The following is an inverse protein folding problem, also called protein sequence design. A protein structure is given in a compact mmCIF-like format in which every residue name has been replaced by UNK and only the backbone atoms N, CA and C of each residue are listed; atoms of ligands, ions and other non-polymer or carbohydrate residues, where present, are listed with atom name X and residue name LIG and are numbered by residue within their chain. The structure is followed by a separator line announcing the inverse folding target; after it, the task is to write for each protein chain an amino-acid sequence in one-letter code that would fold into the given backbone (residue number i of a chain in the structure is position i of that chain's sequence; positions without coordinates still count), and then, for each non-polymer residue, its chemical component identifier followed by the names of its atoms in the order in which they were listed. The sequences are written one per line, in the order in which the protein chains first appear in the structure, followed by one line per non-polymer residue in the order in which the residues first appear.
data_IF_771641559571
#
_entry.id   IF_771641559571
#
_cell.length_a   1.000
_cell.length_b   1.000
_cell.length_c   1.000
_cell.angle_alpha   90.00
_cell.angle_beta   90.00
_cell.angle_gamma   90.00
#
_symmetry.space_group_name_H-M   'P 1'
#
loop_
_entity.id
_entity.type
_entity.pdbx_description
1 polymer ?
#
# COMPACT_ATOMS: atom_id res chain seq x y z
N UNK A 1 -14.15 -18.38 17.45
CA UNK A 1 -13.84 -17.69 15.83
C UNK A 1 -15.61 -18.26 15.33
N UNK A 2 -16.09 -17.94 14.87
CA UNK A 2 -17.12 -18.13 13.59
C UNK A 2 -16.28 -18.79 12.42
N UNK A 3 -16.96 -20.13 12.14
CA UNK A 3 -16.77 -20.91 10.27
C UNK A 3 -17.15 -19.96 9.30
N UNK A 4 -15.94 -19.61 8.52
CA UNK A 4 -16.14 -18.53 7.43
C UNK A 4 -15.99 -19.21 5.94
N UNK A 5 -16.66 -19.51 5.19
CA UNK A 5 -16.72 -19.80 4.03
C UNK A 5 -15.99 -19.05 3.36
N UNK A 6 -15.50 -19.69 2.39
CA UNK A 6 -14.84 -18.73 1.27
C UNK A 6 -13.49 -20.11 0.53
N UNK A 7 -12.60 -19.03 -0.39
CA UNK A 7 -11.20 -19.77 -1.01
C UNK A 7 -10.44 -18.94 -0.80
N UNK A 8 -8.90 -18.90 -0.46
CA UNK A 8 -7.77 -17.75 -0.32
C UNK A 8 -8.00 -17.77 -1.55
N UNK A 9 -8.00 -16.17 -1.22
CA UNK A 9 -7.47 -15.20 -2.26
C UNK A 9 -6.67 -14.95 -3.82
N UNK A 10 -5.84 -16.15 -3.00
CA UNK A 10 -4.90 -16.80 -4.29
C UNK A 10 -5.35 -18.24 -5.18
N UNK A 11 -6.33 -18.48 -5.06
CA UNK A 11 -6.98 -19.76 -5.87
C UNK A 11 -7.95 -18.96 -7.17
N UNK A 12 -7.02 -19.00 -7.50
CA UNK A 12 -7.54 -18.14 -9.38
C UNK A 12 -8.27 -19.33 -10.01
N UNK A 13 -8.48 -20.64 -9.70
CA UNK A 13 -9.93 -21.52 -10.18
C UNK A 13 -11.14 -21.38 -9.90
N UNK A 14 -11.27 -21.15 -7.77
CA UNK A 14 -12.51 -20.74 -7.42
C UNK A 14 -12.88 -19.12 -8.18
N UNK A 15 -12.40 -18.42 -8.15
CA UNK A 15 -12.67 -17.09 -9.24
C UNK A 15 -13.48 -17.86 -10.55
N UNK A 16 -12.82 -18.47 -11.09
CA UNK A 16 -13.22 -18.44 -12.21
C UNK A 16 -14.29 -19.40 -12.29
N UNK A 17 -14.77 -20.72 -11.64
CA UNK A 17 -15.62 -21.40 -11.41
C UNK A 17 -16.95 -20.30 -10.88
N UNK A 18 -16.33 -19.24 -9.87
CA UNK A 18 -18.05 -18.43 -8.90
C UNK A 18 -18.00 -17.36 -9.79
N UNK A 19 -17.18 -17.01 -10.71
CA UNK A 19 -17.26 -15.87 -11.76
C UNK A 19 -17.32 -14.60 -11.17
N UNK A 20 -16.10 -14.65 -10.15
CA UNK A 20 -15.76 -13.86 -9.17
C UNK A 20 -14.70 -12.66 -10.38
N UNK A 21 -14.83 -11.23 -9.84
CA UNK A 21 -14.28 -10.14 -10.42
C UNK A 21 -12.90 -9.75 -9.71
N UNK A 22 -11.56 -10.45 -10.36
CA UNK A 22 -10.49 -9.87 -9.64
C UNK A 22 -10.29 -8.61 -9.53
N UNK A 23 -10.70 -8.00 -10.11
CA UNK A 23 -10.38 -6.00 -10.34
C UNK A 23 -11.18 -5.65 -8.82
N UNK A 24 -12.33 -6.24 -8.95
CA UNK A 24 -13.70 -5.94 -7.52
C UNK A 24 -12.52 -6.23 -6.05
N UNK A 25 -12.42 -7.54 -6.10
CA UNK A 25 -11.30 -8.21 -5.30
C UNK A 25 -10.51 -7.08 -4.28
N UNK A 26 -9.61 -6.86 -5.55
CA UNK A 26 -8.58 -6.08 -5.25
C UNK A 26 -8.88 -4.64 -4.49
N UNK A 27 -9.72 -3.85 -5.58
CA UNK A 27 -10.35 -2.51 -5.17
C UNK A 27 -11.03 -3.02 -3.60
N UNK A 28 -11.96 -3.72 -2.87
CA UNK A 28 -12.23 -4.28 -1.91
C UNK A 28 -11.01 -4.18 -0.61
N UNK A 29 -9.82 -4.53 -1.10
CA UNK A 29 -8.82 -5.00 -0.11
C UNK A 29 -8.22 -4.14 0.26
N UNK A 30 -8.03 -2.90 -1.23
CA UNK A 30 -7.44 -1.37 -1.11
C UNK A 30 -8.32 -0.97 -0.18
N UNK A 31 -9.47 -0.30 -0.28
CA UNK A 31 -10.50 -0.20 0.22
C UNK A 31 -10.36 0.09 2.17
N UNK A 32 -10.34 -1.43 2.27
CA UNK A 32 -10.46 -1.91 3.40
C UNK A 32 -8.78 -2.10 4.00
N UNK A 33 -7.74 -1.60 3.61
CA UNK A 33 -6.35 -1.65 4.58
C UNK A 33 -6.47 0.04 4.43
N UNK A 34 -7.27 0.58 3.79
CA UNK A 34 -6.99 2.19 3.69
C UNK A 34 -7.78 2.71 4.65
N UNK A 35 -9.24 2.01 4.90
CA UNK A 35 -9.71 2.10 5.73
C UNK A 35 -9.66 1.93 7.24
N UNK A 36 -8.63 1.15 7.66
CA UNK A 36 -7.90 0.47 8.68
C UNK A 36 -6.64 1.33 8.75
N UNK A 37 -5.41 1.65 7.93
CA UNK A 37 -4.77 2.69 8.05
C UNK A 37 -5.37 4.19 8.32
N UNK A 38 -6.01 4.80 7.61
CA UNK A 38 -6.50 6.52 7.62
C UNK A 38 -7.33 6.62 8.64
N UNK A 39 -8.51 5.91 8.88
CA UNK A 39 -10.11 6.12 9.51
C UNK A 39 -9.57 5.36 10.94
N UNK A 40 -9.71 4.02 10.64
CA UNK A 40 -9.75 3.59 12.74
C UNK A 40 -8.63 3.26 13.03
N UNK A 41 -7.32 3.40 12.10
CA UNK A 41 -5.83 3.40 12.94
C UNK A 41 -5.60 2.68 13.18
N UNK A 42 -5.34 1.48 12.61
CA UNK A 42 -5.19 0.55 13.08
C UNK A 42 -4.96 -0.33 11.35
N UNK A 43 -3.84 -1.37 11.50
CA UNK A 43 -3.49 -2.18 10.30
C UNK A 43 -3.66 -3.23 10.76
N UNK A 44 -4.08 -4.38 9.86
CA UNK A 44 -3.81 -5.47 9.90
C UNK A 44 -2.07 -6.17 9.41
N UNK A 45 -1.09 -6.33 9.94
CA UNK A 45 0.27 -6.51 9.61
C UNK A 45 1.04 -7.63 8.62
N UNK A 46 0.12 -8.44 8.53
CA UNK A 46 0.02 -10.32 7.94
C UNK A 46 -1.07 -10.48 6.96
N UNK A 47 -1.39 -9.65 5.79
CA UNK A 47 -2.67 -9.86 5.04
C UNK A 47 -1.82 -10.69 3.95
N UNK A 48 -1.22 -12.26 4.36
CA UNK A 48 -0.59 -13.20 3.39
C UNK A 48 -2.07 -13.54 2.69
N UNK A 49 -1.82 -14.43 1.73
CA UNK A 49 -3.06 -15.28 0.99
C UNK A 49 -3.61 -16.35 1.63
N UNK A 50 -2.67 -16.69 2.87
CA UNK A 50 -3.89 -17.42 4.03
C UNK A 50 -4.62 -17.22 5.18
N UNK A 51 -4.31 -16.00 5.14
CA UNK A 51 -5.35 -15.39 5.93
C UNK A 51 -6.25 -13.69 5.31
N UNK A 52 -6.35 -14.32 3.75
CA UNK A 52 -7.52 -13.73 3.74
C UNK A 52 -8.17 -14.44 2.75
N UNK A 53 -9.35 -14.88 3.45
CA UNK A 53 -10.52 -15.06 2.35
C UNK A 53 -11.51 -14.36 1.79
N UNK A 54 -12.16 -15.10 0.09
CA UNK A 54 -13.27 -13.90 -0.73
C UNK A 54 -14.21 -15.31 -0.83
N UNK A 55 -15.19 -14.80 -0.64
CA UNK A 55 -16.34 -15.68 -0.38
C UNK A 55 -17.14 -14.58 -1.66
N UNK A 56 -18.12 -15.68 -2.08
CA UNK A 56 -18.78 -15.09 -3.21
C UNK A 56 -20.84 -15.87 -2.36
N UNK A 57 -21.50 -14.57 -1.73
CA UNK A 57 -22.24 -14.71 -1.06
C UNK A 57 -23.67 -14.83 -1.89
N UNK A 58 -24.71 -15.70 -1.57
CA UNK A 58 -25.81 -16.06 -2.16
C UNK A 58 -26.61 -15.07 -2.87
N UNK A 59 -26.79 -13.90 -2.55
CA UNK A 59 -26.80 -12.43 -3.33
C UNK A 59 -25.92 -12.22 -4.78
N UNK A 60 -24.91 -12.48 -4.54
CA UNK A 60 -24.24 -12.53 -5.82
C UNK A 60 -22.75 -11.71 -5.13
N UNK A 61 -22.46 -11.07 -3.81
CA UNK A 61 -22.11 -10.27 -3.77
C UNK A 61 -20.68 -10.84 -3.27
N UNK A 62 -19.39 -9.93 -3.20
CA UNK A 62 -18.17 -10.55 -3.24
C UNK A 62 -18.06 -10.28 -1.34
N UNK A 63 -17.35 -11.05 -0.97
CA UNK A 63 -17.04 -10.41 0.64
C UNK A 63 -15.48 -10.83 1.07
N UNK A 64 -14.90 -10.32 1.49
CA UNK A 64 -13.57 -10.26 2.06
C UNK A 64 -13.59 -10.94 3.50
N UNK A 65 -12.79 -11.82 4.09
CA UNK A 65 -12.45 -11.98 5.40
C UNK A 65 -11.00 -12.38 5.45
N UNK A 66 -10.95 -11.17 6.87
CA UNK A 66 -9.56 -11.73 6.95
C UNK A 66 -9.38 -12.59 8.52
N UNK A 67 -8.52 -13.36 8.54
CA UNK A 67 -8.27 -14.81 9.26
C UNK A 67 -6.80 -13.90 10.13
N UNK A 68 -6.48 -14.14 11.12
CA UNK A 68 -5.63 -14.04 12.39
C UNK A 68 -5.19 -12.93 12.39
N UNK A 69 -5.92 -12.35 13.19
CA UNK A 69 -5.95 -11.24 14.01
C UNK A 69 -4.74 -10.94 15.08
N UNK A 70 -3.68 -11.76 14.80
CA UNK A 70 -2.25 -11.55 16.06
C UNK A 70 -1.45 -10.87 15.18
N UNK A 71 -1.66 -10.21 14.45
CA UNK A 71 -0.15 -8.90 14.20
C UNK A 71 -0.64 -7.64 14.02
N UNK A 72 -1.49 -6.83 14.29
CA UNK A 72 -1.90 -5.56 14.28
C UNK A 72 -0.68 -4.53 15.00
N UNK A 73 -0.59 -3.24 13.91
CA UNK A 73 -0.49 -2.22 14.60
C UNK A 73 -1.76 -0.80 14.82
N UNK A 74 -1.36 -0.58 15.61
CA UNK A 74 -1.94 0.36 16.31
C UNK A 74 -1.04 1.90 15.76
N UNK A 75 -1.46 2.96 15.53
CA UNK A 75 -0.93 4.38 15.12
C UNK A 75 -1.13 5.27 15.62
N UNK A 76 -0.32 6.32 15.94
CA UNK A 76 -0.30 7.54 16.43
C UNK A 76 -1.17 8.61 15.47
N UNK A 77 -2.25 9.36 16.19
CA UNK A 77 -2.80 9.89 15.14
C UNK A 77 -1.89 11.27 14.41
N UNK A 78 -0.87 11.54 15.04
CA UNK A 78 0.33 12.72 14.30
C UNK A 78 0.70 11.85 12.86
N UNK A 79 1.30 10.59 12.98
CA UNK A 79 1.63 9.69 12.03
C UNK A 79 0.63 9.36 10.78
N UNK A 80 -0.63 9.21 11.18
CA UNK A 80 -1.71 8.97 10.26
C UNK A 80 -1.49 10.48 9.26
N UNK A 81 -1.62 11.39 9.78
CA UNK A 81 -1.85 12.95 9.33
C UNK A 81 -0.54 13.12 7.99
N UNK A 82 0.81 12.67 8.71
CA UNK A 82 2.22 12.78 8.07
C UNK A 82 1.78 11.76 7.03
N UNK A 83 1.41 10.53 7.54
CA UNK A 83 1.23 9.87 6.31
C UNK A 83 0.08 9.99 5.22
N UNK A 84 -0.86 10.40 5.58
CA UNK A 84 -1.82 11.06 4.47
C UNK A 84 -1.17 12.27 3.56
N UNK A 85 -0.29 13.36 4.06
CA UNK A 85 0.33 14.24 3.89
C UNK A 85 0.97 13.69 2.57
N UNK A 86 2.10 12.72 2.94
CA UNK A 86 3.20 12.08 1.95
C UNK A 86 2.26 11.69 0.62
N UNK A 87 0.96 11.14 0.86
CA UNK A 87 0.22 10.76 -0.41
C UNK A 87 -0.45 11.41 -1.02
N UNK A 88 -0.80 12.39 -0.57
CA UNK A 88 -1.45 13.53 -1.44
C UNK A 88 -0.17 14.18 -1.63
N UNK A 89 0.86 14.94 -1.39
CA UNK A 89 1.90 15.01 -2.00
C UNK A 89 2.86 14.29 -3.30
N UNK A 90 2.77 12.54 -3.07
CA UNK A 90 3.09 11.36 -4.22
C UNK A 90 1.43 12.27 -5.16
N UNK A 91 0.69 11.91 -4.66
CA UNK A 91 -0.40 11.57 -6.03
C UNK A 91 -0.68 13.59 -6.95
N UNK A 92 -0.08 14.69 -6.02
CA UNK A 92 -0.10 15.61 -6.74
C UNK A 92 1.42 16.33 -6.49
N UNK A 93 2.23 15.90 -7.58
CA UNK A 93 3.92 16.12 -7.14
C UNK A 93 3.83 17.18 -6.21
N UNK A 94 4.60 17.58 -5.14
CA UNK A 94 4.85 18.25 -4.00
C UNK A 94 6.22 18.17 -3.34
N UNK A 95 7.52 17.92 -4.38
CA UNK A 95 8.42 17.56 -3.53
C UNK A 95 9.09 18.22 -2.73
N UNK A 96 8.50 19.46 -2.13
CA UNK A 96 8.76 20.14 -0.99
C UNK A 96 8.34 19.17 0.26
N UNK A 97 6.55 19.37 0.05
CA UNK A 97 6.67 18.68 0.55
C UNK A 97 6.68 17.16 0.91
N UNK A 98 6.94 15.99 -0.35
CA UNK A 98 7.33 14.76 0.02
C UNK A 98 8.73 14.91 0.87
N UNK A 99 9.73 15.61 0.52
CA UNK A 99 11.16 15.82 1.44
C UNK A 99 10.50 16.32 2.98
N UNK A 100 9.92 17.36 3.32
CA UNK A 100 9.23 17.36 4.27
C UNK A 100 9.10 16.13 5.42
N UNK A 101 7.70 15.37 4.41
CA UNK A 101 7.05 13.79 5.29
C UNK A 101 8.02 13.21 5.47
N UNK A 102 9.54 12.76 4.17
CA UNK A 102 10.06 11.81 4.62
C UNK A 102 11.59 12.29 5.71
N UNK A 103 11.73 13.53 5.84
CA UNK A 103 12.32 14.62 7.06
C UNK A 103 11.34 13.86 8.32
N UNK A 104 10.21 14.30 8.72
CA UNK A 104 9.55 13.71 9.82
C UNK A 104 9.80 12.46 9.94
N UNK A 105 9.61 11.71 9.21
CA UNK A 105 9.86 10.09 9.62
C UNK A 105 11.11 10.01 9.42
N UNK A 106 12.00 10.10 9.84
CA UNK A 106 13.57 10.10 9.80
C UNK A 106 14.39 9.58 8.58
N UNK A 107 13.38 9.96 7.53
CA UNK A 107 14.40 9.46 6.20
C UNK A 107 15.30 10.44 5.68
N UNK A 108 15.32 11.69 5.56
CA UNK A 108 16.17 12.74 5.46
C UNK A 108 16.25 13.09 4.11
N UNK A 109 17.46 12.93 3.57
CA UNK A 109 17.82 13.28 2.31
C UNK A 109 17.24 11.94 1.09
N UNK A 110 17.26 10.44 1.72
CA UNK A 110 17.08 9.75 1.16
C UNK A 110 15.66 9.71 0.40
N UNK A 111 14.91 10.67 0.78
CA UNK A 111 13.48 10.93 0.20
C UNK A 111 12.95 10.84 -0.78
N UNK A 112 13.70 10.48 -1.88
CA UNK A 112 13.46 10.06 -3.13
C UNK A 112 13.12 8.65 -3.41
N UNK A 113 14.36 7.52 -2.61
CA UNK A 113 14.14 6.16 -2.26
C UNK A 113 12.84 5.86 -1.59
N UNK A 114 12.60 6.71 -0.48
CA UNK A 114 11.70 6.56 0.18
C UNK A 114 10.34 6.66 -0.48
N UNK A 115 10.01 7.76 -1.33
CA UNK A 115 8.85 7.97 -2.54
C UNK A 115 8.97 6.34 -3.40
N UNK A 116 9.92 6.31 -3.74
CA UNK A 116 9.91 4.64 -4.29
C UNK A 116 9.39 3.93 -4.29
N UNK A 117 10.21 3.52 -2.58
CA UNK A 117 9.88 2.29 -2.05
C UNK A 117 8.31 2.08 -1.53
N UNK A 118 7.69 3.57 -1.44
CA UNK A 118 6.16 4.02 -0.69
C UNK A 118 5.30 3.35 -1.91
N UNK A 119 5.53 4.37 -2.97
CA UNK A 119 4.49 3.89 -3.87
C UNK A 119 4.99 2.99 -5.12
N UNK A 120 5.98 2.07 -4.75
CA UNK A 120 6.78 1.36 -6.09
C UNK A 120 6.65 1.81 -7.12
N UNK A 121 7.05 3.01 -7.17
CA UNK A 121 7.07 3.86 -8.88
C UNK A 121 8.53 4.14 -9.15
N UNK A 122 9.20 4.38 -10.05
CA UNK A 122 10.18 4.96 -10.47
C UNK A 122 10.05 6.27 -9.97
N UNK A 123 11.38 7.12 -10.09
CA UNK A 123 11.38 8.47 -9.46
C UNK A 123 10.83 9.51 -10.49
N UNK A 124 10.58 8.94 -11.93
CA UNK A 124 10.03 9.47 -12.90
C UNK A 124 8.85 10.06 -13.18
N UNK A 125 8.10 8.42 -12.32
CA UNK A 125 6.64 8.43 -12.70
C UNK A 125 6.24 9.52 -10.66
N UNK A 126 6.50 9.30 -10.32
CA UNK A 126 7.03 10.47 -9.10
C UNK A 126 6.63 11.71 -9.34
N UNK A 127 7.60 12.19 -9.91
CA UNK A 127 7.56 13.68 -10.79
C UNK A 127 6.58 13.91 -11.27
N UNK A 128 6.45 13.46 -12.48
CA UNK A 128 5.35 14.21 -13.15
C UNK A 128 3.84 13.64 -12.47
N UNK A 129 3.50 12.46 -11.30
CA UNK A 129 2.23 12.31 -10.96
C UNK A 129 2.09 10.69 -11.22
N UNK A 130 2.16 10.66 -9.98
CA UNK A 130 1.41 9.07 -9.98
C UNK A 130 0.53 8.12 -10.44
N UNK A 131 -0.84 9.33 -10.72
CA UNK A 131 -2.25 8.92 -11.14
C UNK A 131 -1.64 9.00 -12.71
N UNK A 132 -1.29 9.41 -13.20
CA UNK A 132 -1.23 10.45 -14.47
C UNK A 132 -0.15 9.40 -15.49
N UNK A 133 0.16 7.99 -14.99
CA UNK A 133 0.96 7.43 -15.56
C UNK A 133 0.54 5.82 -15.34
N UNK A 134 0.66 4.92 -16.45
CA UNK A 134 0.34 3.40 -16.26
C UNK A 134 1.81 3.27 -15.88
N UNK A 135 1.94 1.96 -14.74
CA UNK A 135 3.02 1.40 -14.71
C UNK A 135 3.50 0.70 -15.83
N UNK A 136 5.06 0.99 -15.93
CA UNK A 136 5.22 0.18 -17.36
C UNK A 136 5.82 -1.19 -16.90
N UNK A 137 6.36 -1.61 -17.85
CA UNK A 137 6.81 -3.29 -18.34
C UNK A 137 8.53 -3.07 -17.32
N UNK A 138 8.37 -1.58 -17.83
CA UNK A 138 10.20 -1.67 -16.94
C UNK A 138 10.20 -0.62 -15.53
N UNK A 139 8.72 -0.23 -15.00
CA UNK A 139 8.64 -0.55 -13.46
C UNK A 139 8.35 -2.17 -12.66
N UNK A 140 7.68 -3.21 -13.43
CA UNK A 140 7.91 -4.17 -13.26
C UNK A 140 9.13 -4.80 -13.33
N UNK A 141 10.05 -4.60 -13.73
CA UNK A 141 11.62 -4.99 -13.85
C UNK A 141 11.97 -4.16 -12.42
N UNK A 142 11.63 -3.27 -11.93
CA UNK A 142 12.19 -2.32 -11.00
C UNK A 142 11.28 -3.50 -9.54
N UNK A 143 10.04 -4.01 -10.17
CA UNK A 143 9.61 -4.97 -8.96
C UNK A 143 10.03 -6.25 -9.39
N UNK A 144 10.62 -6.62 -9.90
CA UNK A 144 11.69 -7.70 -10.21
C UNK A 144 13.05 -7.05 -9.29
N UNK A 145 13.39 -5.70 -9.46
CA UNK A 145 15.04 -5.77 -8.44
C UNK A 145 14.84 -5.64 -7.06
N UNK A 146 13.77 -5.44 -6.85
CA UNK A 146 13.43 -5.42 -5.24
C UNK A 146 12.87 -7.22 -4.99
N UNK A 147 12.33 -7.80 -5.83
CA UNK A 147 11.92 -9.24 -5.50
C UNK A 147 13.35 -9.92 -6.00
N UNK A 148 14.20 -9.73 -6.77
CA UNK A 148 15.38 -10.29 -7.22
C UNK A 148 16.32 -10.09 -6.15
N UNK A 149 16.46 -8.61 -5.09
CA UNK A 149 16.92 -8.82 -4.12
C UNK A 149 16.98 -9.61 -3.33
N UNK A 150 16.53 -10.12 -2.91
CA UNK A 150 15.55 -10.98 -2.18
C UNK A 150 15.80 -12.69 -2.47
N UNK A 151 16.10 -12.76 -3.76
CA UNK A 151 15.79 -14.25 -4.28
C UNK A 151 16.70 -14.76 -5.67
N UNK A 152 17.62 -14.01 -5.92
CA UNK A 152 18.59 -14.46 -7.57
C UNK A 152 19.86 -13.40 -7.53
N UNK A 153 21.14 -14.41 -7.72
CA UNK A 153 22.39 -14.34 -7.90
C UNK A 153 22.95 -13.31 -8.63
N UNK A 154 22.34 -12.53 -9.54
CA UNK A 154 22.99 -12.16 -10.55
C UNK A 154 22.19 -10.89 -11.09
N UNK A 155 22.10 -9.88 -10.46
CA UNK A 155 22.07 -8.52 -10.03
C UNK A 155 23.03 -8.08 -8.76
N UNK A 156 23.76 -8.46 -9.18
CA UNK A 156 24.94 -7.82 -7.67
C UNK A 156 25.47 -6.75 -7.73
N UNK A 157 25.54 -6.12 -9.49
CA UNK A 157 26.58 -5.13 -9.61
C UNK A 157 25.35 -3.67 -8.87
N UNK A 158 24.00 -3.81 -9.50
CA UNK A 158 23.75 -2.32 -9.19
C UNK A 158 22.80 -2.33 -8.05
N UNK A 159 22.55 -3.29 -7.59
CA UNK A 159 21.46 -4.04 -6.27
C UNK A 159 22.61 -3.61 -5.13
N UNK A 160 24.55 -3.71 -5.17
CA UNK A 160 24.88 -3.67 -4.12
C UNK A 160 25.17 -2.53 -3.61
N UNK A 161 24.82 -1.03 -4.45
CA UNK A 161 25.12 -0.06 -4.21
C UNK A 161 23.75 1.23 -3.72
N UNK A 162 22.46 0.17 -3.60
CA UNK A 162 21.13 0.18 -2.98
C UNK A 162 20.76 -0.25 -1.70
N UNK A 163 21.49 -1.48 -1.58
CA UNK A 163 21.06 -1.96 -0.49
C UNK A 163 21.62 -1.16 0.72
N UNK A 164 22.46 -0.81 1.20
CA UNK A 164 22.73 0.39 1.96
C UNK A 164 22.41 1.20 2.29
N UNK A 165 21.73 2.38 1.42
CA UNK A 165 20.67 3.56 1.35
C UNK A 165 19.24 3.15 1.52
N UNK A 166 18.74 1.36 0.96
CA UNK A 166 17.72 0.85 1.70
C UNK A 166 17.82 0.94 3.14
N UNK A 167 18.46 0.05 3.22
CA UNK A 167 18.95 -0.60 4.75
C UNK A 167 19.14 0.95 6.17
N UNK A 168 19.72 1.73 5.89
CA UNK A 168 19.32 3.05 5.81
C UNK A 168 17.69 3.75 5.96
N UNK A 169 17.42 3.76 4.94
CA UNK A 169 15.99 4.17 5.20
C UNK A 169 15.28 3.50 5.71
N UNK A 170 15.34 2.55 6.11
CA UNK A 170 15.07 1.20 6.44
C UNK A 170 14.89 1.01 8.31
N UNK A 171 16.16 1.24 8.76
CA UNK A 171 16.28 1.48 10.14
C UNK A 171 16.07 2.76 10.97
N UNK A 172 16.03 3.95 10.03
CA UNK A 172 15.68 5.28 10.41
C UNK A 172 14.53 5.64 10.50
N UNK A 173 13.57 4.86 9.36
CA UNK A 173 11.78 5.04 9.76
C UNK A 173 11.33 4.38 10.88
N UNK A 174 10.28 5.02 11.22
CA UNK A 174 9.42 4.44 12.52
C UNK A 174 8.98 3.41 12.32
N UNK A 175 8.87 2.23 13.48
CA UNK A 175 8.65 0.79 13.01
C UNK A 175 6.96 1.15 12.31
N UNK A 176 6.16 1.94 12.60
CA UNK A 176 4.84 2.08 12.09
C UNK A 176 4.94 1.80 10.29
N UNK A 177 6.21 2.64 9.61
CA UNK A 177 6.15 3.18 8.39
C UNK A 177 6.63 1.63 7.97
N UNK A 178 7.47 1.09 8.68
CA UNK A 178 8.43 -0.80 8.12
C UNK A 178 7.17 -1.08 7.88
N UNK A 179 6.38 -1.46 9.09
CA UNK A 179 4.94 -2.74 8.83
C UNK A 179 3.77 -2.30 7.99
N UNK A 180 3.78 -0.63 7.69
CA UNK A 180 2.90 -0.31 6.69
C UNK A 180 3.71 -0.87 5.07
N UNK A 181 4.94 -0.28 5.08
CA UNK A 181 5.94 -1.60 3.62
C UNK A 181 5.52 -2.73 3.65
N UNK A 182 5.52 -3.42 4.49
CA UNK A 182 5.55 -4.87 4.85
C UNK A 182 3.95 -4.96 4.34
N UNK A 183 2.91 -4.30 4.73
CA UNK A 183 1.47 -4.77 4.10
C UNK A 183 1.11 -4.67 2.29
N UNK A 184 1.68 -3.25 2.77
CA UNK A 184 1.88 -2.73 0.91
C UNK A 184 2.87 -3.91 -0.23
N UNK A 185 3.46 -4.66 0.64
CA UNK A 185 4.35 -5.80 -0.58
C UNK A 185 3.58 -6.82 -0.64
N UNK A 186 2.70 -7.29 0.50
CA UNK A 186 1.69 -8.36 0.87
C UNK A 186 0.66 -8.37 -0.05
N UNK A 187 -0.14 -6.98 -0.35
CA UNK A 187 -1.13 -6.62 -0.93
C UNK A 187 -0.55 -6.36 -2.63
N UNK A 188 0.30 -6.19 -2.37
CA UNK A 188 1.10 -6.29 -3.79
C UNK A 188 1.20 -7.52 -5.02
N UNK A 189 1.78 -8.29 -3.84
CA UNK A 189 1.75 -9.68 -4.02
C UNK A 189 0.71 -10.26 -4.42
N UNK A 190 -0.21 -10.19 -4.06
CA UNK A 190 -1.91 -10.84 -4.19
C UNK A 190 -2.78 -9.72 -5.16
N UNK A 191 -2.57 -8.96 -5.88
CA UNK A 191 -2.45 -8.11 -7.09
C UNK A 191 -1.71 -8.87 -8.26
N UNK A 192 -0.62 -9.16 -8.35
CA UNK A 192 0.52 -9.98 -9.23
C UNK A 192 0.15 -11.36 -9.48
N UNK A 193 -0.62 -12.11 -8.16
CA UNK A 193 -1.22 -13.42 -8.43
C UNK A 193 -2.78 -13.27 -9.08
N UNK A 194 -3.29 -11.95 -8.53
CA UNK A 194 -4.47 -12.00 -9.52
C UNK A 194 -4.20 -11.68 -10.75
N UNK A 195 -3.24 -11.01 -11.15
CA UNK A 195 -3.03 -10.62 -12.47
C UNK A 195 -3.75 -8.90 -13.00
N UNK A 196 -3.94 -8.32 -11.74
CA UNK A 196 -4.67 -7.09 -11.58
C UNK A 196 -3.52 -5.72 -11.81
N UNK A 197 -2.28 -5.64 -11.60
CA UNK A 197 -0.92 -4.91 -11.27
C UNK A 197 -0.99 -4.04 -12.33
N UNK A 198 -2.14 -3.99 -13.69
CA UNK A 198 -1.52 -3.20 -14.54
C UNK A 198 -2.62 -1.88 -14.11
N UNK A 199 -3.87 -2.12 -13.20
CA UNK A 199 -4.49 -0.76 -13.00
C UNK A 199 -4.09 0.03 -11.63
N UNK A 200 -3.45 -0.73 -10.94
CA UNK A 200 -3.21 -0.20 -9.48
C UNK A 200 -4.18 0.51 -8.70
N UNK A 201 -5.10 -0.46 -8.56
CA UNK A 201 -6.05 -0.32 -8.18
C UNK A 201 -6.33 -0.20 -6.52
N UNK A 202 -5.31 -0.92 -5.91
CA UNK A 202 -5.19 -0.91 -4.52
C UNK A 202 -4.78 0.36 -3.84
N UNK A 203 -3.73 0.95 -5.23
CA UNK A 203 -3.12 2.64 -4.72
C UNK A 203 -4.42 3.81 -5.04
N UNK A 204 -4.83 3.58 -5.94
CA UNK A 204 -6.05 4.13 -6.13
C UNK A 204 -6.80 4.10 -5.14
N UNK A 205 -7.23 3.16 -4.41
CA UNK A 205 -8.58 3.53 -3.50
C UNK A 205 -7.58 4.25 -2.22
N UNK A 206 -6.04 3.48 -1.96
CA UNK A 206 -5.33 4.40 -0.75
C UNK A 206 -5.56 6.20 -1.36
N UNK A 207 -5.78 6.89 -2.58
CA UNK A 207 -5.53 8.04 -3.07
C UNK A 207 -7.23 8.75 -2.72
N UNK A 208 -8.30 7.75 -2.94
CA UNK A 208 -9.34 8.29 -2.69
C UNK A 208 -9.73 8.33 -1.18
N UNK A 209 -9.46 7.13 -0.52
CA UNK A 209 -9.68 7.64 0.73
C UNK A 209 -8.87 8.77 1.53
N UNK A 210 -7.40 8.97 0.91
CA UNK A 210 -7.19 10.15 1.22
C UNK A 210 -7.48 11.83 1.11
N UNK A 211 -7.61 11.74 -0.08
CA UNK A 211 -9.21 12.79 -0.49
C UNK A 211 -10.32 13.00 0.21
N UNK A 212 -11.25 11.98 1.07
CA UNK A 212 -12.14 11.96 1.75
C UNK A 212 -11.69 12.29 3.17
N UNK A 213 -10.70 12.07 3.62
CA UNK A 213 -9.96 12.23 4.87
C UNK A 213 -9.33 14.00 4.74
N UNK A 214 -9.05 14.47 3.75
CA UNK A 214 -8.03 15.43 3.76
C UNK A 214 -9.69 16.19 3.87
N UNK A 215 -11.07 16.58 3.19
CA UNK A 215 -12.00 16.68 3.29
C UNK A 215 -12.78 16.72 4.52
N UNK A 216 -12.79 15.66 5.44
CA UNK A 216 -13.39 15.29 6.72
C UNK A 216 -12.50 16.03 7.92
N UNK A 217 -11.05 15.97 7.72
CA UNK A 217 -10.21 16.36 8.96
C UNK A 217 -10.34 18.55 8.48
N UNK A 218 -9.80 18.65 7.52
CA UNK A 218 -10.57 19.96 6.96
C UNK A 218 -11.72 20.31 7.95
N UNK A 219 -13.10 19.46 7.60
CA UNK A 219 -14.14 20.36 8.15
C UNK A 219 -14.15 19.83 9.91
N UNK A 220 -13.49 18.93 10.51
CA UNK A 220 -13.22 19.14 11.60
C UNK A 220 -12.42 20.08 12.22
N UNK A 221 -11.27 20.20 11.51
CA UNK A 221 -10.37 21.64 12.03
C UNK A 221 -10.97 23.18 11.45
N UNK A 222 -12.28 23.17 10.93
CA UNK A 222 -12.91 24.37 10.55
C UNK A 222 -14.16 24.63 11.58
N UNK A 223 -14.28 23.24 12.23
CA UNK A 223 -15.28 23.66 13.33
C UNK A 223 -14.32 23.46 14.59
N UNK A 224 -13.44 23.16 14.55
CA UNK A 224 -12.55 23.06 15.99
C UNK A 224 -12.09 24.62 15.96
N UNK A 225 -11.82 25.54 15.04
CA UNK A 225 -11.67 26.67 15.13
C UNK A 225 -12.64 28.01 14.97
N UNK A 226 -14.02 27.21 15.09
CA UNK A 226 -15.15 28.63 15.16
C UNK A 226 -15.96 27.70 16.35
N UNK A 227 -15.49 27.20 17.37
CA UNK A 227 -15.87 27.22 18.78
C UNK A 227 -14.78 27.70 19.69
#
# INVERSE_FOLDING_TARGET
MEYCDGAQINDCNYFTQNNINRYDVCRKLGALFSEMIFINGYVHCDPHPGNVLVNREKDGRVSIVLLDHGLYLTMESDFRIEYSKLWLALLKPDLNEVKKCAQSMGVGELYGLFACMVTNRSWNAISHGIDKSAATYDEASYIYFILIITYLREIKLYAATLIPEISQVLERMPRSMVLILKTNDLLRSIEYRLGTQGRADTFIQVSSVNLIIFFFSCKKWKNDLLN
#
